data_IF_708794370134
#
_entry.id   IF_708794370134
#
_cell.length_a   1.000
_cell.length_b   1.000
_cell.length_c   1.000
_cell.angle_alpha   90.00
_cell.angle_beta   90.00
_cell.angle_gamma   90.00
#
_symmetry.space_group_name_H-M   'P 1'
#
loop_
_entity.id
_entity.type
_entity.pdbx_description
1 polymer ?
#
# COMPACT_ATOMS: atom_id res chain seq x y z
N UNK A 1 18.74 -15.72 -8.10
CA UNK A 1 18.34 -13.91 -8.63
C UNK A 1 18.82 -13.18 -8.19
N UNK A 2 19.00 -12.08 -8.52
CA UNK A 2 18.99 -10.61 -8.06
C UNK A 2 18.33 -9.83 -7.97
N UNK A 3 18.58 -8.98 -6.92
CA UNK A 3 17.49 -7.67 -6.39
C UNK A 3 18.30 -6.59 -6.71
N UNK A 4 17.30 -5.57 -6.85
CA UNK A 4 18.44 -3.97 -6.76
C UNK A 4 17.05 -3.51 -6.36
N UNK A 5 17.38 -2.18 -5.40
CA UNK A 5 16.43 -1.18 -4.53
C UNK A 5 17.55 -0.04 -4.92
N UNK A 6 16.61 1.07 -5.69
CA UNK A 6 17.18 2.10 -5.38
C UNK A 6 15.70 3.12 -4.41
N UNK A 7 16.25 3.78 -3.63
CA UNK A 7 15.71 4.49 -3.12
C UNK A 7 15.77 5.92 -2.63
N UNK A 8 15.15 6.96 -3.17
CA UNK A 8 15.98 8.30 -2.62
C UNK A 8 14.22 9.13 -2.02
N UNK A 9 14.44 9.88 -1.18
CA UNK A 9 13.94 10.55 -0.32
C UNK A 9 14.51 12.30 0.06
N UNK A 10 13.56 12.84 -0.86
CA UNK A 10 13.44 14.49 -0.95
C UNK A 10 12.85 15.36 -0.26
N UNK A 11 13.27 16.53 0.00
CA UNK A 11 12.56 17.57 0.84
C UNK A 11 12.28 17.49 2.93
N UNK A 12 13.10 16.42 3.12
CA UNK A 12 13.15 16.01 4.49
C UNK A 12 13.05 17.64 5.23
N UNK A 13 12.45 18.09 5.93
CA UNK A 13 13.01 19.10 7.03
C UNK A 13 13.50 18.71 7.85
N UNK A 14 15.02 19.60 8.24
CA UNK A 14 16.18 19.31 9.50
C UNK A 14 15.62 19.09 10.71
N UNK A 15 14.05 20.25 11.18
CA UNK A 15 13.75 20.35 12.25
C UNK A 15 12.92 18.97 12.67
N UNK A 16 12.08 19.06 11.58
CA UNK A 16 11.00 17.85 11.35
C UNK A 16 11.95 16.39 11.76
N UNK A 17 13.21 15.79 10.96
CA UNK A 17 14.16 14.95 11.36
C UNK A 17 14.75 15.19 12.51
N UNK A 18 15.19 16.09 13.23
CA UNK A 18 15.22 16.03 14.40
C UNK A 18 14.43 15.73 15.46
N UNK A 19 13.22 16.33 15.75
CA UNK A 19 12.15 16.25 16.23
C UNK A 19 11.96 14.93 16.50
N UNK A 20 11.51 14.06 15.18
CA UNK A 20 11.16 12.76 14.79
C UNK A 20 12.19 11.80 15.63
N UNK A 21 13.42 11.88 15.55
CA UNK A 21 14.42 11.33 15.94
C UNK A 21 14.58 11.72 17.86
N UNK A 22 14.11 12.63 18.10
CA UNK A 22 14.37 13.09 19.72
C UNK A 22 12.76 12.10 20.00
N UNK A 23 12.08 12.36 19.58
CA UNK A 23 10.54 11.55 20.36
C UNK A 23 10.70 10.42 19.98
N UNK A 24 11.55 9.42 18.81
CA UNK A 24 11.09 8.12 18.72
C UNK A 24 12.36 7.80 19.38
N UNK A 25 13.31 8.31 19.59
CA UNK A 25 14.27 7.41 20.85
C UNK A 25 14.09 7.65 22.23
N UNK A 26 13.35 8.71 22.54
CA UNK A 26 12.95 8.73 23.73
C UNK A 26 11.47 7.68 24.49
N UNK A 27 10.84 7.41 22.91
CA UNK A 27 10.09 6.47 23.03
C UNK A 27 10.02 4.87 22.95
N UNK A 28 11.09 5.08 21.84
CA UNK A 28 12.09 3.42 22.30
C UNK A 28 12.08 3.56 23.61
N UNK A 29 13.31 3.88 23.83
CA UNK A 29 13.92 3.89 25.58
C UNK A 29 12.57 3.47 26.25
N UNK A 30 11.79 4.31 26.77
CA UNK A 30 10.81 3.77 27.57
C UNK A 30 10.07 2.74 27.20
N UNK A 31 10.33 1.97 25.99
CA UNK A 31 9.39 0.83 25.77
C UNK A 31 10.43 -0.24 26.32
N UNK A 32 11.99 -0.23 26.25
CA UNK A 32 12.80 -1.10 26.73
C UNK A 32 12.66 -0.99 28.54
N UNK A 33 12.32 0.20 29.13
CA UNK A 33 12.30 0.02 30.38
C UNK A 33 11.05 -0.56 31.31
N UNK A 34 9.95 -1.33 30.09
CA UNK A 34 9.06 -2.05 30.19
C UNK A 34 9.31 -3.84 30.42
N UNK A 35 9.45 -4.07 31.96
CA UNK A 35 9.78 -5.28 31.80
C UNK A 35 8.49 -6.13 31.07
N UNK A 36 7.35 -6.28 31.04
CA UNK A 36 6.46 -7.20 29.97
C UNK A 36 6.83 -7.01 28.68
N UNK A 37 7.52 -5.95 28.00
CA UNK A 37 7.98 -6.20 26.55
C UNK A 37 9.19 -6.63 26.34
N UNK A 38 10.05 -6.38 27.57
CA UNK A 38 11.45 -6.95 27.55
C UNK A 38 11.56 -8.66 27.23
N UNK A 39 10.74 -9.57 28.15
CA UNK A 39 10.29 -10.79 27.66
C UNK A 39 9.73 -10.88 27.11
N UNK A 40 8.42 -10.19 25.87
CA UNK A 40 8.34 -10.46 25.13
C UNK A 40 8.72 -9.87 23.48
N UNK A 41 9.67 -10.51 22.94
CA UNK A 41 9.67 -10.29 21.61
C UNK A 41 8.87 -9.58 20.38
N UNK A 42 7.89 -10.31 20.55
CA UNK A 42 6.68 -10.13 19.28
C UNK A 42 6.25 -8.79 20.17
N UNK A 43 5.84 -8.64 21.22
CA UNK A 43 4.90 -7.64 21.63
C UNK A 43 5.92 -6.17 21.66
N UNK A 44 6.98 -6.35 21.66
CA UNK A 44 8.05 -5.47 21.50
C UNK A 44 8.19 -5.11 20.26
N UNK A 45 8.20 -6.23 19.32
CA UNK A 45 8.71 -5.17 18.00
C UNK A 45 7.10 -4.88 17.64
N UNK A 46 6.34 -5.08 18.13
CA UNK A 46 4.58 -4.45 17.74
C UNK A 46 4.50 -2.85 18.27
N UNK A 47 4.87 -2.77 19.44
CA UNK A 47 5.08 -1.42 20.30
C UNK A 47 6.14 -0.53 19.67
N UNK A 48 6.97 -0.85 18.70
CA UNK A 48 8.70 -0.30 18.21
C UNK A 48 7.32 0.66 16.98
N UNK A 49 6.76 -0.58 15.75
CA UNK A 49 6.10 -0.70 14.59
C UNK A 49 5.01 0.77 15.10
N UNK A 50 4.02 0.51 15.99
CA UNK A 50 3.27 1.89 16.09
C UNK A 50 4.08 2.75 16.76
N UNK A 51 5.09 2.57 17.63
CA UNK A 51 6.11 3.85 18.02
C UNK A 51 6.24 4.93 16.93
N UNK A 52 6.86 4.26 15.54
CA UNK A 52 7.67 4.56 14.80
C UNK A 52 6.18 5.36 13.42
N UNK A 53 4.92 4.50 13.38
CA UNK A 53 3.99 5.17 12.77
C UNK A 53 3.44 6.20 13.33
N UNK A 54 3.25 6.70 14.95
CA UNK A 54 2.84 7.72 15.60
C UNK A 54 4.58 8.87 15.42
N UNK A 55 5.09 8.66 15.26
CA UNK A 55 6.00 9.56 15.16
C UNK A 55 6.33 9.93 13.69
N UNK A 56 5.87 9.17 12.04
CA UNK A 56 5.72 9.75 10.94
C UNK A 56 5.34 11.00 10.68
N UNK A 57 4.01 11.17 10.98
CA UNK A 57 3.84 12.36 10.78
C UNK A 57 4.52 13.50 11.05
N UNK A 58 5.30 13.66 12.12
CA UNK A 58 6.42 14.94 12.11
C UNK A 58 6.95 14.95 10.76
N UNK A 59 7.89 13.66 10.14
CA UNK A 59 8.31 14.20 9.06
C UNK A 59 7.70 14.41 7.84
N UNK A 60 6.27 14.59 8.06
CA UNK A 60 5.82 14.95 6.35
C UNK A 60 5.47 16.69 6.59
N UNK A 61 5.87 17.66 7.65
CA UNK A 61 5.76 18.69 7.57
C UNK A 61 6.57 19.78 6.25
N UNK A 62 7.77 18.69 5.78
CA UNK A 62 8.46 19.48 4.64
C UNK A 62 7.67 19.25 3.27
N UNK A 63 6.47 18.34 3.35
CA UNK A 63 6.24 17.72 1.75
C UNK A 63 7.33 16.99 1.74
N UNK A 64 7.92 15.58 2.10
CA UNK A 64 8.81 14.53 1.42
C UNK A 64 8.57 13.85 0.19
N UNK A 65 9.23 13.76 -0.26
CA UNK A 65 8.89 13.07 -1.89
C UNK A 65 9.74 11.69 -1.30
N UNK A 66 9.50 10.32 -1.75
CA UNK A 66 10.14 9.10 -1.85
C UNK A 66 9.43 9.03 -3.20
N UNK A 67 10.74 8.40 -3.28
CA UNK A 67 11.48 7.83 -5.02
C UNK A 67 11.78 6.41 -4.80
N UNK A 68 11.00 5.31 -5.37
CA UNK A 68 12.22 4.08 -5.81
C UNK A 68 11.91 4.09 -7.30
N UNK A 69 13.22 3.84 -8.17
CA UNK A 69 13.77 3.70 -9.52
C UNK A 69 14.80 3.02 -9.38
N UNK A 70 14.81 2.03 -9.50
CA UNK A 70 13.45 1.30 -9.67
C UNK A 70 13.78 -0.09 -8.24
N UNK A 71 12.95 -0.88 -7.86
CA UNK A 71 13.28 -1.69 -6.93
C UNK A 71 12.70 -3.02 -8.40
N UNK A 72 13.89 -3.85 -8.63
CA UNK A 72 14.20 -4.75 -9.43
C UNK A 72 14.03 -6.16 -9.18
N UNK A 73 13.93 -7.13 -9.90
CA UNK A 73 14.22 -8.40 -9.39
C UNK A 73 14.57 -9.22 -11.07
N UNK A 74 15.97 -9.67 -10.68
CA UNK A 74 15.74 -10.22 -12.07
C UNK A 74 16.49 -12.05 -12.00
N UNK A 75 15.98 -12.74 -12.47
CA UNK A 75 16.05 -14.31 -12.84
C UNK A 75 16.54 -14.57 -14.36
N UNK A 76 16.59 -16.02 -14.47
CA UNK A 76 17.46 -16.48 -15.68
C UNK A 76 16.00 -15.89 -16.79
N UNK A 77 15.20 -16.12 -16.94
CA UNK A 77 13.85 -15.79 -17.73
C UNK A 77 13.58 -14.10 -17.23
N UNK A 78 13.72 -13.37 -17.09
CA UNK A 78 13.60 -11.92 -17.39
C UNK A 78 14.03 -11.04 -15.66
N UNK A 79 13.74 -10.15 -15.96
CA UNK A 79 13.61 -8.54 -14.89
C UNK A 79 12.03 -8.02 -14.67
N UNK A 80 12.04 -8.28 -13.57
CA UNK A 80 10.54 -7.88 -12.85
C UNK A 80 10.80 -6.32 -12.55
N UNK A 81 10.09 -5.23 -12.68
CA UNK A 81 10.61 -3.86 -12.20
C UNK A 81 9.26 -3.15 -11.58
N UNK A 82 9.69 -2.61 -10.02
CA UNK A 82 8.26 -1.54 -9.48
C UNK A 82 9.41 -0.14 -9.49
N UNK A 83 8.55 1.08 -10.49
CA UNK A 83 9.13 2.32 -10.11
C UNK A 83 8.11 2.86 -9.70
N UNK A 84 8.24 3.74 -8.15
CA UNK A 84 7.26 4.16 -7.66
C UNK A 84 7.73 5.98 -7.30
N UNK A 85 6.99 6.51 -7.38
CA UNK A 85 7.26 7.94 -6.81
C UNK A 85 6.26 8.63 -6.04
N UNK A 86 6.21 9.05 -5.16
CA UNK A 86 5.36 9.46 -3.96
C UNK A 86 5.70 11.05 -3.15
N UNK A 87 4.86 11.98 -3.52
CA UNK A 87 4.81 13.38 -3.13
C UNK A 87 3.91 13.11 -1.68
N UNK A 88 4.43 13.74 -0.65
CA UNK A 88 3.42 13.82 0.49
C UNK A 88 3.09 14.94 1.09
N UNK A 89 2.44 15.19 1.68
CA UNK A 89 2.31 16.68 2.17
C UNK A 89 1.83 16.44 3.71
N UNK A 90 1.66 17.63 4.48
CA UNK A 90 1.73 17.87 5.94
C UNK A 90 -0.18 17.48 6.29
N UNK A 91 -0.29 16.42 7.15
CA UNK A 91 -1.76 16.17 7.08
C UNK A 91 -2.53 17.16 8.24
N UNK A 92 -1.37 18.16 8.87
CA UNK A 92 -1.74 19.70 9.88
C UNK A 92 -2.64 20.61 9.20
N UNK A 93 -2.14 20.73 7.70
CA UNK A 93 -2.78 21.41 6.89
C UNK A 93 -4.67 21.35 6.90
N UNK A 94 -4.74 20.50 6.99
CA UNK A 94 -6.30 19.69 7.09
C UNK A 94 -6.91 19.92 8.44
N UNK A 95 -8.05 20.43 8.93
CA UNK A 95 -8.45 20.80 9.95
C UNK A 95 -9.91 19.53 10.16
N UNK A 96 -10.34 19.26 9.03
CA UNK A 96 -11.34 18.48 9.49
C UNK A 96 -10.86 16.97 9.54
N UNK A 97 -12.40 16.13 9.88
CA UNK A 97 -11.89 15.09 10.38
C UNK A 97 -11.94 13.82 9.21
N UNK A 98 -11.45 12.79 8.64
CA UNK A 98 -11.26 12.11 7.44
C UNK A 98 -12.62 11.25 7.35
N UNK A 99 -13.38 11.28 6.63
CA UNK A 99 -15.07 10.40 6.74
C UNK A 99 -14.33 9.40 5.89
N UNK A 100 -13.75 9.07 5.21
CA UNK A 100 -13.35 8.23 4.00
C UNK A 100 -12.01 7.82 4.06
N UNK A 101 -12.15 6.77 3.25
CA UNK A 101 -10.61 6.56 3.20
C UNK A 101 -9.72 7.16 2.11
N UNK A 102 -10.58 7.51 0.82
CA UNK A 102 -10.01 8.94 0.30
C UNK A 102 -9.21 9.93 1.09
N UNK A 103 -10.05 10.65 1.65
CA UNK A 103 -9.94 11.32 2.87
C UNK A 103 -8.89 11.36 3.91
N UNK A 104 -8.91 10.31 4.03
CA UNK A 104 -7.18 9.76 5.11
C UNK A 104 -5.85 9.81 3.95
N UNK A 105 -6.24 9.10 2.43
CA UNK A 105 -5.42 9.23 1.76
C UNK A 105 -4.99 10.68 1.04
N UNK A 106 -5.72 11.51 0.87
CA UNK A 106 -5.76 12.68 0.57
C UNK A 106 -5.17 13.85 1.24
N UNK A 107 -5.20 13.46 3.12
CA UNK A 107 -4.49 14.25 3.80
C UNK A 107 -2.95 13.79 3.70
N UNK A 108 -2.28 12.42 3.46
CA UNK A 108 -1.11 12.38 3.49
C UNK A 108 -0.64 12.89 2.06
N UNK A 109 -1.16 11.95 0.84
CA UNK A 109 -0.31 11.89 -0.31
C UNK A 109 -0.95 13.03 -1.41
N UNK A 110 0.14 13.62 -1.75
CA UNK A 110 -0.27 14.72 -2.61
C UNK A 110 -0.09 14.38 -3.95
N UNK A 111 0.62 13.31 -4.54
CA UNK A 111 0.63 12.54 -5.67
C UNK A 111 1.30 11.33 -5.41
N UNK A 112 0.86 10.36 -5.86
CA UNK A 112 1.05 9.51 -6.47
C UNK A 112 1.66 8.77 -7.84
N UNK A 113 2.73 8.53 -8.24
CA UNK A 113 2.78 7.54 -9.75
C UNK A 113 3.97 6.15 -9.34
N UNK A 114 3.09 5.24 -10.19
CA UNK A 114 3.59 3.92 -9.68
C UNK A 114 3.47 3.31 -11.25
N UNK A 115 4.55 2.51 -11.17
CA UNK A 115 4.66 1.34 -12.43
C UNK A 115 5.14 0.24 -11.97
N UNK A 116 4.52 -1.02 -12.51
CA UNK A 116 5.19 -2.34 -12.31
C UNK A 116 5.47 -2.92 -13.73
N UNK A 117 6.21 -3.99 -13.85
CA UNK A 117 6.29 -4.38 -15.20
C UNK A 117 6.69 -6.33 -14.41
N UNK A 118 6.28 -6.90 -15.35
CA UNK A 118 6.45 -8.39 -14.68
C UNK A 118 6.35 -9.34 -15.68
N UNK A 119 7.78 -9.71 -16.44
CA UNK A 119 7.62 -10.71 -17.96
C UNK A 119 7.05 -11.86 -17.33
N UNK A 120 5.95 -12.73 -18.41
CA UNK A 120 5.42 -13.66 -18.26
C UNK A 120 6.32 -14.63 -17.60
N UNK A 121 7.27 -14.94 -18.25
CA UNK A 121 8.00 -16.01 -18.34
C UNK A 121 9.09 -16.34 -17.02
N UNK A 122 9.10 -15.21 -16.30
CA UNK A 122 9.88 -15.08 -15.19
C UNK A 122 8.41 -15.09 -13.84
N UNK A 123 7.23 -15.20 -14.12
CA UNK A 123 5.96 -14.86 -13.55
C UNK A 123 5.66 -16.80 -13.36
N UNK A 124 5.71 -17.36 -14.29
CA UNK A 124 5.87 -18.35 -14.64
C UNK A 124 6.87 -19.60 -13.65
N UNK A 125 7.81 -18.77 -14.29
CA UNK A 125 9.12 -19.84 -13.07
C UNK A 125 9.01 -19.68 -12.09
N UNK A 126 8.56 -18.64 -11.67
CA UNK A 126 8.35 -18.28 -10.20
C UNK A 126 7.13 -19.34 -9.81
N UNK A 127 6.01 -19.33 -10.34
CA UNK A 127 4.83 -19.77 -9.81
C UNK A 127 4.95 -21.38 -9.88
N UNK A 128 5.96 -21.68 -10.70
CA UNK A 128 6.52 -23.20 -10.91
C UNK A 128 7.15 -23.54 -9.89
N UNK A 129 7.94 -23.01 -9.33
CA UNK A 129 8.84 -22.97 -7.88
C UNK A 129 7.79 -23.03 -6.71
N UNK A 130 6.78 -22.38 -6.63
CA UNK A 130 5.48 -22.59 -5.59
C UNK A 130 5.06 -24.00 -5.70
N UNK A 131 4.52 -24.36 -6.73
CA UNK A 131 3.77 -25.24 -7.09
C UNK A 131 4.81 -26.62 -6.72
N UNK A 132 5.69 -26.73 -7.04
CA UNK A 132 7.46 -27.51 -6.67
C UNK A 132 7.34 -27.95 -5.12
N UNK A 133 7.25 -26.71 -4.34
CA UNK A 133 7.00 -27.06 -2.84
C UNK A 133 6.07 -27.47 -1.90
N UNK A 134 4.89 -27.10 -3.11
CA UNK A 134 3.41 -27.91 -2.64
C UNK A 134 3.41 -29.37 -2.86
N UNK A 135 4.60 -29.97 -4.15
CA UNK A 135 5.02 -31.40 -3.83
C UNK A 135 3.76 -31.70 -5.24
N UNK A 136 3.82 -30.89 -6.05
CA UNK A 136 3.67 -31.23 -7.21
C UNK A 136 5.32 -31.74 -8.23
N UNK A 137 5.13 -32.64 -9.36
CA UNK A 137 5.82 -32.91 -10.31
C UNK A 137 6.24 -31.80 -11.55
N UNK A 138 7.65 -31.61 -11.63
CA UNK A 138 7.92 -30.65 -12.27
C UNK A 138 7.27 -30.27 -13.51
N UNK A 139 6.74 -31.71 -14.34
CA UNK A 139 5.69 -31.22 -15.50
C UNK A 139 4.38 -30.56 -15.04
N UNK A 140 4.03 -30.75 -14.26
CA UNK A 140 2.39 -30.69 -13.49
C UNK A 140 3.04 -29.26 -13.27
N UNK A 141 3.63 -28.84 -12.40
CA UNK A 141 4.43 -27.82 -11.76
C UNK A 141 4.22 -26.23 -12.68
N UNK A 142 4.79 -26.63 -13.67
CA UNK A 142 5.19 -25.98 -15.00
C UNK A 142 4.07 -25.38 -15.72
N UNK A 143 2.82 -26.51 -15.76
CA UNK A 143 1.50 -26.47 -16.55
C UNK A 143 0.29 -25.83 -15.80
N UNK A 144 0.53 -26.04 -14.35
CA UNK A 144 -0.04 -25.48 -14.01
C UNK A 144 -0.16 -23.80 -13.35
N UNK A 145 1.39 -23.63 -13.57
CA UNK A 145 2.11 -22.14 -13.09
C UNK A 145 1.75 -21.61 -14.61
N UNK A 146 1.74 -22.18 -15.96
CA UNK A 146 1.67 -21.23 -17.24
C UNK A 146 -0.18 -21.16 -17.14
N UNK A 147 -0.98 -22.14 -16.69
CA UNK A 147 -2.66 -22.07 -16.49
C UNK A 147 -2.71 -20.59 -16.00
N UNK A 148 -2.14 -20.54 -14.49
CA UNK A 148 -2.51 -19.60 -13.81
C UNK A 148 -2.12 -18.33 -13.98
N UNK A 149 -0.80 -18.21 -14.19
CA UNK A 149 -0.63 -16.97 -14.98
C UNK A 149 -0.75 -16.52 -15.61
N UNK A 150 -1.20 -17.11 -16.96
CA UNK A 150 -2.20 -17.17 -18.40
C UNK A 150 -3.35 -16.36 -17.59
N UNK A 151 -4.80 -16.59 -16.94
CA UNK A 151 -5.48 -16.76 -16.07
C UNK A 151 -5.49 -15.48 -15.84
N UNK A 152 -4.68 -15.06 -14.58
CA UNK A 152 -4.51 -13.76 -14.10
C UNK A 152 -4.32 -12.59 -14.53
N UNK A 153 -3.24 -13.02 -15.91
CA UNK A 153 -3.07 -11.78 -16.64
C UNK A 153 -4.61 -11.38 -17.77
N UNK A 154 -5.12 -12.84 -17.87
CA UNK A 154 -6.89 -12.14 -18.72
C UNK A 154 -7.83 -11.96 -18.36
N UNK A 155 -7.43 -12.08 -16.36
CA UNK A 155 -8.44 -12.02 -15.60
C UNK A 155 -8.25 -9.97 -15.53
N UNK A 156 -6.71 -10.02 -15.21
CA UNK A 156 -6.11 -8.51 -14.82
C UNK A 156 -6.67 -7.59 -16.16
N UNK A 157 -6.75 -8.20 -17.18
CA UNK A 157 -6.96 -7.72 -19.08
C UNK A 157 -8.86 -7.08 -18.97
N UNK A 158 -9.41 -8.20 -18.60
CA UNK A 158 -10.67 -7.79 -18.13
C UNK A 158 -11.07 -7.22 -17.81
N UNK A 159 -10.53 -6.72 -16.18
CA UNK A 159 -11.05 -5.61 -15.37
C UNK A 159 -9.91 -4.21 -15.62
N UNK A 160 -9.08 -4.46 -16.54
CA UNK A 160 -8.49 -3.04 -16.84
C UNK A 160 -7.17 -2.99 -15.37
N UNK A 161 -6.83 -4.19 -14.74
CA UNK A 161 -6.14 -3.89 -13.63
C UNK A 161 -4.93 -3.88 -14.29
N UNK A 162 -4.21 -4.66 -15.16
CA UNK A 162 -3.28 -4.60 -15.62
C UNK A 162 -3.14 -4.47 -17.65
N UNK A 163 -2.07 -4.62 -18.25
CA UNK A 163 -2.38 -4.62 -19.78
C UNK A 163 -1.21 -5.71 -19.95
N UNK A 164 -1.18 -6.25 -21.36
CA UNK A 164 0.12 -7.02 -21.73
C UNK A 164 1.15 -6.49 -22.72
N UNK A 165 2.37 -6.06 -22.74
CA UNK A 165 2.69 -5.60 -24.07
C UNK A 165 3.92 -6.33 -23.66
N UNK A 166 4.50 -6.77 -24.69
CA UNK A 166 6.14 -7.41 -25.16
C UNK A 166 6.12 -8.78 -24.29
N UNK A 167 5.14 -9.82 -24.25
CA UNK A 167 5.34 -11.03 -23.08
C UNK A 167 5.39 -10.35 -21.64
N UNK A 168 4.76 -9.12 -20.73
CA UNK A 168 5.20 -8.66 -19.44
C UNK A 168 3.79 -8.15 -19.54
N UNK A 169 3.39 -8.59 -18.15
CA UNK A 169 2.05 -7.73 -17.35
C UNK A 169 2.27 -6.54 -16.72
N UNK A 170 1.93 -5.72 -17.32
CA UNK A 170 2.07 -4.23 -16.14
C UNK A 170 0.93 -3.56 -15.82
N UNK A 171 1.10 -2.76 -15.16
CA UNK A 171 0.21 -1.99 -14.51
C UNK A 171 0.62 -0.36 -14.04
N UNK A 172 0.39 0.57 -14.63
CA UNK A 172 0.32 1.96 -14.28
C UNK A 172 -0.26 2.38 -13.44
N UNK A 173 -0.40 3.41 -12.53
CA UNK A 173 -1.16 3.84 -11.45
C UNK A 173 -0.84 5.19 -11.14
N UNK A 174 -1.47 6.31 -11.29
CA UNK A 174 -1.31 7.44 -10.83
C UNK A 174 -2.39 7.99 -10.27
N UNK A 175 -1.91 9.05 -9.04
CA UNK A 175 -3.16 9.18 -8.02
C UNK A 175 -2.68 10.61 -7.30
N UNK A 176 -3.49 12.02 -7.69
CA UNK A 176 -3.74 13.06 -7.33
C UNK A 176 -5.51 13.59 -7.35
N UNK A 177 -5.68 14.65 -5.94
CA UNK A 177 -6.91 15.38 -5.97
C UNK A 177 -7.98 14.41 -5.95
N UNK A 178 -7.76 13.19 -5.08
CA UNK A 178 -8.69 12.29 -4.76
C UNK A 178 -9.20 11.39 -6.33
N UNK A 179 -8.01 11.34 -7.06
CA UNK A 179 -8.78 10.80 -8.92
C UNK A 179 -7.53 9.63 -8.65
N UNK A 180 -7.79 8.41 -9.46
CA UNK A 180 -6.79 7.40 -9.69
C UNK A 180 -6.98 7.59 -10.91
N UNK A 181 -6.02 7.29 -11.86
CA UNK A 181 -5.90 6.96 -13.11
C UNK A 181 -4.79 5.44 -13.36
N UNK A 182 -5.43 4.45 -13.44
CA UNK A 182 -5.01 3.34 -13.35
C UNK A 182 -5.45 2.66 -15.09
N UNK A 183 -3.77 2.37 -15.37
CA UNK A 183 -3.92 2.17 -16.69
C UNK A 183 -3.94 3.46 -18.19
N UNK A 184 -4.60 4.32 -17.88
CA UNK A 184 -5.08 5.60 -18.86
C UNK A 184 -6.30 5.83 -18.49
N UNK A 185 -7.09 4.96 -17.65
CA UNK A 185 -8.52 5.11 -17.39
C UNK A 185 -8.67 5.72 -15.67
N UNK A 186 -9.18 7.51 -15.81
CA UNK A 186 -9.36 7.66 -14.87
C UNK A 186 -10.32 7.83 -14.16
N UNK A 187 -10.84 7.27 -12.70
CA UNK A 187 -11.47 6.85 -11.52
C UNK A 187 -11.48 7.65 -9.97
N UNK A 188 -12.93 8.00 -9.57
CA UNK A 188 -12.74 8.42 -8.20
C UNK A 188 -11.73 7.33 -7.25
N UNK A 189 -11.10 8.11 -6.32
CA UNK A 189 -10.67 6.60 -5.33
C UNK A 189 -11.41 5.62 -4.45
N UNK A 190 -12.40 6.11 -4.33
CA UNK A 190 -13.60 5.68 -3.94
C UNK A 190 -13.73 4.19 -4.80
N UNK A 191 -14.04 4.43 -5.91
CA UNK A 191 -14.39 3.63 -6.90
C UNK A 191 -13.27 2.55 -7.30
N UNK A 192 -12.06 3.25 -7.15
CA UNK A 192 -10.77 2.40 -7.20
C UNK A 192 -10.51 0.84 -5.99
N UNK A 193 -11.06 1.78 -5.02
CA UNK A 193 -10.96 1.32 -3.85
C UNK A 193 -11.78 -0.02 -3.41
N UNK A 194 -13.19 0.50 -4.18
CA UNK A 194 -14.21 -0.44 -4.01
C UNK A 194 -13.80 -1.97 -5.17
N UNK A 195 -13.17 -1.55 -6.21
CA UNK A 195 -12.41 -2.77 -7.04
C UNK A 195 -11.82 -3.73 -6.08
N UNK A 196 -11.21 -3.28 -5.22
CA UNK A 196 -10.43 -4.42 -4.17
C UNK A 196 -10.89 -4.48 -3.16
N UNK A 197 -12.59 -4.69 -2.59
CA UNK A 197 -13.31 -4.53 -1.60
C UNK A 197 -12.58 -3.63 -0.26
N UNK A 198 -11.67 -2.13 -0.73
CA UNK A 198 -11.58 -1.41 0.35
C UNK A 198 -12.06 -0.49 0.97
N UNK A 199 -13.92 -0.69 0.86
CA UNK A 199 -14.76 0.02 1.50
C UNK A 199 -14.33 0.47 2.50
N UNK A 200 -14.54 1.68 2.89
CA UNK A 200 -14.52 1.87 4.05
C UNK A 200 -15.60 1.73 5.00
N UNK A 201 -15.41 1.66 6.36
CA UNK A 201 -16.49 0.79 7.22
C UNK A 201 -17.33 1.79 7.75
N UNK A 202 -18.52 1.35 6.73
CA UNK A 202 -20.13 2.09 6.85
C UNK A 202 -20.16 1.88 8.62
N UNK A 203 -20.57 3.86 8.73
CA UNK A 203 -20.22 4.20 9.96
C UNK A 203 -21.60 3.26 10.66
N UNK A 204 -21.51 2.76 11.52
CA UNK A 204 -22.94 1.83 12.08
C UNK A 204 -24.53 3.29 11.82
N UNK A 205 -25.21 2.90 11.31
CA UNK A 205 -26.45 3.65 10.81
C UNK A 205 -26.63 3.75 12.28
N UNK A 206 -27.06 5.70 12.48
CA UNK A 206 -27.33 5.93 13.65
C UNK A 206 -29.08 5.08 14.15
N UNK A 207 -28.75 4.93 15.25
CA UNK A 207 -29.55 3.79 15.97
C UNK A 207 -31.50 4.49 15.90
N UNK A 208 -32.18 3.85 15.49
CA UNK A 208 -33.32 4.59 15.42
C UNK A 208 -34.03 5.68 15.91
N UNK A 209 -34.40 6.61 15.93
CA UNK A 209 -35.28 7.30 16.75
C UNK A 209 -36.39 7.06 17.67
N UNK A 210 -36.22 6.61 18.89
CA UNK A 210 -37.67 6.45 19.35
C UNK A 210 -38.40 6.66 19.70
N UNK A 211 -39.34 6.41 19.00
CA UNK A 211 -41.03 7.26 18.95
C UNK A 211 -41.10 8.15 20.34
N UNK A 212 -41.67 9.53 19.68
CA UNK A 212 -42.46 10.12 20.35
C UNK A 212 -43.73 9.87 21.10
N UNK A 213 -44.33 9.51 22.08
CA UNK A 213 -45.21 8.70 22.48
C UNK A 213 -46.69 9.83 22.24
N UNK A 214 -47.79 9.36 21.65
CA UNK A 214 -48.59 9.82 20.71
C UNK A 214 -49.74 10.14 22.10
N UNK A 215 -49.59 11.75 22.19
CA UNK A 215 -50.98 12.16 22.94
C UNK A 215 -51.95 11.92 22.58
N UNK A 216 -52.79 10.91 23.04
CA UNK A 216 -53.98 10.65 22.98
C UNK A 216 -54.81 12.49 24.23
N UNK A 217 -55.33 12.74 23.40
CA UNK A 217 -56.32 14.39 23.38
C UNK A 217 -58.01 13.33 23.47
N UNK A 218 -58.57 13.91 24.99
CA UNK A 218 -60.01 13.67 25.05
C UNK A 218 -60.14 14.66 23.79
#
# INVERSE_FOLDING_TARGET
>A
GSGKLTLKVDNVDGQAWHQFSQQYSAQSQALLAKPELAQNPELYQQALTETLFNALPILLKGNPSVTISPLSWRNAKGESTLNLSVLLKDPAQVTAPPQTLADSLDRVVQSLDGKVVIPVDMATEFMTKIAGLEGYQPADAAKLADQQVKGLAAMGQMFRITTMEDNAISSSLQYANGQVTLNGQKMPLQDFAAMFGLEAPSLPDSAPQEGQPQQEGQ
#
